data_IF_122682441513
#
_entry.id   IF_122682441513
#
_cell.length_a   1.000
_cell.length_b   1.000
_cell.length_c   1.000
_cell.angle_alpha   90.00
_cell.angle_beta   90.00
_cell.angle_gamma   90.00
#
_symmetry.space_group_name_H-M   'P 1'
#
loop_
_entity.id
_entity.type
_entity.pdbx_description
1 polymer ?
#
# COMPACT_ATOMS: atom_id res chain seq x y z
N UNK A 1 -22.13 17.48 -16.78
CA UNK A 1 -21.27 17.70 -15.27
C UNK A 1 -19.62 17.37 -15.51
N UNK A 2 -19.33 17.51 -15.62
CA UNK A 2 -17.36 17.22 -15.76
C UNK A 2 -16.80 16.45 -14.15
N UNK A 3 -17.53 16.73 -13.53
CA UNK A 3 -17.21 16.33 -11.98
C UNK A 3 -17.34 14.58 -11.38
N UNK A 4 -17.30 14.15 -12.89
CA UNK A 4 -17.07 12.44 -12.18
C UNK A 4 -15.52 11.71 -12.77
N UNK A 5 -14.63 12.81 -12.32
CA UNK A 5 -13.13 12.59 -12.86
C UNK A 5 -13.62 11.26 -11.79
N UNK A 6 -12.68 10.51 -12.17
CA UNK A 6 -12.39 8.83 -11.30
C UNK A 6 -11.75 8.71 -10.20
N UNK A 7 -10.63 10.05 -10.04
CA UNK A 7 -9.07 10.09 -10.05
C UNK A 7 -9.62 10.83 -8.47
N UNK A 8 -10.62 11.88 -8.20
CA UNK A 8 -10.30 12.53 -7.49
C UNK A 8 -9.31 13.08 -6.20
N UNK A 9 -8.08 12.99 -7.00
CA UNK A 9 -6.61 12.99 -6.17
C UNK A 9 -6.78 14.15 -5.13
N UNK A 10 -6.89 15.25 -5.31
CA UNK A 10 -7.04 16.32 -4.38
C UNK A 10 -7.69 15.75 -3.04
N UNK A 11 -8.86 15.25 -3.46
CA UNK A 11 -9.97 14.77 -2.26
C UNK A 11 -9.48 13.68 -1.44
N UNK A 12 -8.77 12.73 -2.47
CA UNK A 12 -8.18 11.43 -1.84
C UNK A 12 -6.77 12.36 -1.13
N UNK A 13 -5.77 12.89 -1.28
CA UNK A 13 -4.69 13.43 -0.75
C UNK A 13 -5.44 13.73 0.82
N UNK A 14 -6.44 15.25 0.54
CA UNK A 14 -6.69 15.28 1.91
C UNK A 14 -7.29 14.93 2.60
N UNK A 15 -8.15 13.58 2.45
CA UNK A 15 -8.85 12.28 3.28
C UNK A 15 -7.42 11.60 4.23
N UNK A 16 -6.32 11.46 3.05
CA UNK A 16 -4.95 10.86 3.51
C UNK A 16 -4.34 11.57 4.73
N UNK A 17 -4.15 12.98 4.53
CA UNK A 17 -3.88 13.53 5.11
C UNK A 17 -4.60 13.47 6.79
N UNK A 18 -5.91 14.15 6.46
CA UNK A 18 -6.81 13.82 7.80
C UNK A 18 -6.93 12.66 8.62
N UNK A 19 -6.61 11.00 7.66
CA UNK A 19 -6.81 10.27 8.42
C UNK A 19 -5.77 9.86 9.24
N UNK A 20 -4.61 10.30 8.52
CA UNK A 20 -3.00 10.09 9.38
C UNK A 20 -3.02 10.76 10.40
N UNK A 21 -3.19 12.15 10.45
CA UNK A 21 -3.45 13.24 11.75
C UNK A 21 -4.55 12.75 12.67
N UNK A 22 -5.73 12.50 12.37
CA UNK A 22 -6.38 11.73 13.20
C UNK A 22 -6.20 10.49 14.25
N UNK A 23 -5.29 9.42 13.05
CA UNK A 23 -5.00 8.45 13.75
C UNK A 23 -3.87 8.62 14.89
N UNK A 24 -2.74 9.27 14.24
CA UNK A 24 -1.37 10.14 15.30
C UNK A 24 -2.38 10.68 16.51
N UNK A 25 -3.37 11.20 16.51
CA UNK A 25 -3.73 12.47 17.78
C UNK A 25 -4.76 11.38 18.35
N UNK A 26 -4.90 10.17 17.48
CA UNK A 26 -5.76 9.41 18.79
C UNK A 26 -5.50 9.23 19.96
N UNK A 27 -6.08 9.37 21.13
CA UNK A 27 -5.53 9.48 22.85
C UNK A 27 -5.92 7.96 23.29
N UNK A 28 -6.65 7.26 22.70
CA UNK A 28 -6.51 6.26 23.26
C UNK A 28 -5.19 4.84 22.76
N UNK A 29 -4.83 4.07 23.54
CA UNK A 29 -4.33 3.08 23.12
C UNK A 29 -4.83 2.12 21.90
N UNK A 30 -4.80 1.91 20.96
CA UNK A 30 -5.52 0.37 19.88
C UNK A 30 -4.75 -0.67 20.62
N UNK A 31 -3.76 -0.72 20.61
CA UNK A 31 -2.83 -2.24 20.56
C UNK A 31 -2.66 -2.23 22.03
N UNK A 32 -2.11 -3.54 22.95
CA UNK A 32 -1.62 -3.68 24.38
C UNK A 32 -0.44 -3.24 23.78
N UNK A 33 0.07 -2.79 24.89
CA UNK A 33 1.58 -2.71 25.16
C UNK A 33 2.80 -3.89 24.72
N UNK A 34 2.59 -5.07 25.56
CA UNK A 34 2.63 -5.91 24.91
C UNK A 34 3.23 -6.43 23.55
N UNK A 35 2.04 -6.01 23.02
CA UNK A 35 1.58 -6.03 21.00
C UNK A 35 2.82 -5.35 20.44
N UNK A 36 2.72 -4.19 21.41
CA UNK A 36 3.90 -3.55 20.77
C UNK A 36 5.02 -3.39 20.25
N UNK A 37 5.54 -3.29 21.91
CA UNK A 37 6.68 -4.22 21.66
C UNK A 37 7.54 -5.60 20.57
N UNK A 38 6.65 -6.59 20.69
CA UNK A 38 6.74 -7.05 19.56
C UNK A 38 6.62 -6.94 18.18
N UNK A 39 5.66 -5.79 17.49
CA UNK A 39 6.25 -5.32 16.53
C UNK A 39 7.53 -4.86 16.17
N UNK A 40 7.78 -3.65 17.14
CA UNK A 40 9.16 -2.88 17.66
C UNK A 40 9.11 -2.05 19.03
N UNK A 41 10.55 -2.18 19.65
CA UNK A 41 10.55 -1.81 20.79
C UNK A 41 10.99 -0.39 20.72
N UNK A 42 11.02 0.12 19.19
CA UNK A 42 11.11 1.47 18.81
C UNK A 42 9.92 2.23 18.31
N UNK A 43 8.32 1.66 18.87
CA UNK A 43 7.25 1.92 18.26
C UNK A 43 6.68 3.08 19.48
N UNK A 44 6.76 3.93 19.22
CA UNK A 44 5.58 4.85 20.35
C UNK A 44 4.37 4.48 20.33
N UNK A 45 3.62 4.31 21.34
CA UNK A 45 2.15 4.41 20.91
C UNK A 45 1.36 4.39 20.33
N UNK A 46 1.55 6.19 19.58
CA UNK A 46 0.91 6.81 18.52
C UNK A 46 1.40 6.19 17.60
N UNK A 47 2.49 5.68 17.04
CA UNK A 47 3.16 4.82 16.17
C UNK A 47 2.37 3.60 15.82
N UNK A 48 1.97 2.80 16.74
CA UNK A 48 1.23 1.96 17.02
C UNK A 48 -0.22 2.04 16.84
N UNK A 49 -1.02 3.03 16.80
CA UNK A 49 -1.90 3.72 16.63
C UNK A 49 -2.02 3.67 15.44
N UNK A 50 -0.98 4.44 14.47
CA UNK A 50 -1.33 4.63 13.38
C UNK A 50 -1.09 3.20 12.46
N UNK A 51 0.13 2.22 12.98
CA UNK A 51 0.02 1.30 12.21
C UNK A 51 -1.48 0.16 12.48
N UNK A 52 -1.75 -0.12 13.61
CA UNK A 52 -2.96 -0.74 13.62
C UNK A 52 -4.44 0.11 12.81
N UNK A 53 -4.80 1.27 12.80
CA UNK A 53 -5.32 1.70 11.91
C UNK A 53 -5.30 1.72 10.43
N UNK A 54 -3.81 1.74 9.95
CA UNK A 54 -3.79 1.43 8.77
C UNK A 54 -3.64 0.01 8.33
N UNK A 55 -3.83 -0.96 8.93
CA UNK A 55 -3.73 -2.38 9.07
C UNK A 55 -5.14 -2.91 8.66
N UNK A 56 -6.39 -2.27 9.94
CA UNK A 56 -7.53 -2.53 9.88
C UNK A 56 -8.14 -1.90 8.73
N UNK A 57 -7.98 -0.68 8.45
CA UNK A 57 -8.00 0.00 7.13
C UNK A 57 -7.95 -0.77 5.64
N UNK A 58 -6.65 -2.09 5.43
CA UNK A 58 -6.32 -2.12 4.66
C UNK A 58 -6.78 -3.84 4.49
N UNK A 59 -7.24 -4.00 5.49
CA UNK A 59 -8.48 -5.44 5.71
C UNK A 59 -10.22 -5.14 5.32
N UNK A 60 -10.82 -3.94 5.31
CA UNK A 60 -11.42 -3.23 5.08
C UNK A 60 -11.39 -3.41 3.38
N UNK A 61 -10.27 -2.38 3.32
CA UNK A 61 -9.92 -2.57 1.48
C UNK A 61 -9.67 -3.39 0.80
N UNK A 62 -9.40 -4.63 1.19
CA UNK A 62 -9.17 -6.34 0.96
C UNK A 62 -10.65 -6.85 0.82
N UNK A 63 -11.74 -6.41 1.53
CA UNK A 63 -12.90 -6.85 1.71
C UNK A 63 -13.81 -6.50 0.29
N UNK A 64 -13.35 -5.15 -0.73
CA UNK A 64 -13.81 -4.36 -1.40
C UNK A 64 -13.09 -4.93 -2.50
N UNK A 65 -11.77 -5.17 -2.67
CA UNK A 65 -10.90 -5.36 -3.54
C UNK A 65 -11.15 -6.96 -3.98
N UNK A 66 -11.63 -7.91 -3.19
CA UNK A 66 -11.99 -9.50 -3.57
C UNK A 66 -13.12 -9.48 -3.87
N UNK A 67 -14.14 -8.63 -3.72
CA UNK A 67 -15.60 -8.28 -3.66
C UNK A 67 -15.72 -7.95 -5.10
N UNK A 68 -14.85 -7.11 -6.04
CA UNK A 68 -14.45 -6.39 -7.24
C UNK A 68 -14.45 -7.49 -8.68
N UNK A 69 -12.98 -8.55 -7.27
CA UNK A 69 -12.36 -9.53 -8.50
C UNK A 69 -13.70 -10.35 -8.64
N UNK A 70 -14.42 -11.09 -8.13
CA UNK A 70 -15.63 -11.93 -7.60
C UNK A 70 -16.60 -11.30 -8.75
N UNK A 71 -17.04 -10.19 -8.73
CA UNK A 71 -18.06 -9.44 -9.76
C UNK A 71 -17.65 -9.26 -10.87
N UNK A 72 -16.55 -9.14 -10.66
CA UNK A 72 -16.02 -9.30 -12.57
C UNK A 72 -15.66 -10.93 -12.82
N UNK A 73 -15.60 -11.62 -12.36
CA UNK A 73 -15.75 -13.49 -12.58
C UNK A 73 -17.06 -13.59 -12.88
N UNK A 74 -18.23 -13.39 -12.33
CA UNK A 74 -19.29 -13.39 -12.20
C UNK A 74 -19.80 -12.70 -13.82
N UNK A 75 -19.30 -11.67 -14.00
CA UNK A 75 -20.16 -11.28 -15.40
C UNK A 75 -19.32 -11.65 -16.26
N UNK A 76 -18.27 -12.59 -16.66
CA UNK A 76 -17.80 -13.49 -17.61
C UNK A 76 -18.83 -14.89 -17.74
N UNK A 77 -19.54 -14.85 -19.06
CA UNK A 77 -20.87 -15.66 -18.76
C UNK A 77 -19.94 -16.73 -19.89
N UNK A 78 -19.30 -17.77 -19.72
CA UNK A 78 -18.74 -18.96 -20.68
C UNK A 78 -18.84 -20.05 -19.83
N UNK A 79 -18.91 -21.49 -20.81
CA UNK A 79 -18.37 -22.66 -19.78
C UNK A 79 -17.74 -23.12 -19.08
N UNK A 80 -16.75 -21.74 -19.01
CA UNK A 80 -15.10 -22.40 -18.43
C UNK A 80 -14.74 -21.40 -16.90
N UNK A 81 -15.97 -20.48 -16.50
CA UNK A 81 -16.23 -19.29 -15.58
C UNK A 81 -16.19 -20.43 -14.23
N UNK A 82 -16.79 -21.67 -14.04
CA UNK A 82 -16.92 -22.27 -12.97
C UNK A 82 -15.12 -22.67 -12.82
N UNK A 83 -14.46 -23.02 -13.92
CA UNK A 83 -13.20 -23.57 -14.21
C UNK A 83 -12.47 -22.32 -13.49
N UNK A 84 -12.24 -21.64 -14.41
CA UNK A 84 -11.50 -19.85 -13.89
C UNK A 84 -11.93 -19.77 -12.62
N UNK A 85 -12.79 -19.65 -12.15
CA UNK A 85 -13.14 -19.38 -9.89
C UNK A 85 -11.68 -20.18 -9.40
N UNK A 86 -12.68 -21.72 -9.97
CA UNK A 86 -11.83 -22.56 -8.80
C UNK A 86 -10.38 -22.36 -8.90
N UNK A 87 -9.90 -22.43 -10.11
CA UNK A 87 -8.34 -22.21 -10.36
C UNK A 87 -8.00 -21.24 -9.95
N UNK A 88 -8.63 -20.10 -9.80
CA UNK A 88 -8.10 -18.54 -8.89
C UNK A 88 -8.08 -18.53 -7.57
N UNK A 89 -9.54 -19.59 -7.37
CA UNK A 89 -9.80 -19.91 -5.52
C UNK A 89 -8.40 -20.99 -5.34
N UNK A 90 -7.97 -22.16 -5.79
CA UNK A 90 -6.57 -22.80 -5.96
C UNK A 90 -5.66 -22.13 -5.56
N UNK A 91 -5.11 -21.00 -6.57
CA UNK A 91 -3.80 -20.46 -6.65
C UNK A 91 -3.72 -19.65 -5.60
N UNK A 92 -4.78 -18.76 -5.07
CA UNK A 92 -5.20 -18.15 -3.78
C UNK A 92 -4.54 -18.60 -2.65
N UNK A 93 -5.20 -20.21 -2.24
CA UNK A 93 -4.95 -20.66 -1.40
C UNK A 93 -3.47 -20.96 -1.24
N UNK A 94 -3.21 -21.40 -2.61
CA UNK A 94 -1.37 -22.20 -2.78
C UNK A 94 -0.82 -20.83 -2.10
N UNK A 95 -1.00 -19.33 -2.52
CA UNK A 95 -0.65 -18.56 -2.47
C UNK A 95 -0.34 -17.92 -0.85
N UNK A 96 -1.72 -18.13 0.00
CA UNK A 96 -1.74 -17.93 0.88
C UNK A 96 -0.94 -18.98 2.10
N UNK A 97 -0.88 -20.47 1.73
CA UNK A 97 0.04 -21.34 2.26
C UNK A 97 1.26 -21.08 2.48
N UNK A 98 1.85 -20.51 1.06
CA UNK A 98 2.98 -20.20 0.89
C UNK A 98 3.70 -19.21 1.58
N UNK A 99 2.98 -17.64 1.52
CA UNK A 99 3.09 -16.50 2.45
C UNK A 99 3.32 -16.82 3.71
N UNK A 100 2.21 -17.34 4.07
CA UNK A 100 2.04 -17.67 5.58
C UNK A 100 3.70 -18.43 6.26
N UNK A 101 4.27 -19.93 5.62
CA UNK A 101 5.27 -20.31 5.96
C UNK A 101 6.21 -19.63 5.57
N UNK A 102 6.76 -18.41 4.95
CA UNK A 102 7.62 -17.61 4.20
C UNK A 102 7.79 -16.90 5.59
N UNK A 103 6.19 -15.81 5.83
CA UNK A 103 6.62 -15.24 7.15
C UNK A 103 6.43 -16.35 8.23
N UNK A 104 6.56 -17.42 8.30
CA UNK A 104 7.04 -17.78 9.92
C UNK A 104 8.63 -18.30 9.59
N UNK A 105 9.28 -18.27 8.40
CA UNK A 105 10.63 -19.00 7.74
C UNK A 105 11.33 -17.78 8.68
N UNK A 106 10.96 -16.57 7.79
CA UNK A 106 12.31 -14.77 7.76
C UNK A 106 11.19 -14.15 8.39
N UNK A 107 10.34 -14.48 9.66
CA UNK A 107 9.99 -13.52 10.74
C UNK A 107 9.80 -12.20 10.49
N UNK A 108 9.13 -11.55 11.04
CA UNK A 108 8.17 -10.31 10.66
C UNK A 108 9.30 -8.81 9.57
N UNK A 109 10.28 -8.80 10.25
CA UNK A 109 11.14 -7.81 9.70
C UNK A 109 11.30 -7.95 7.76
N UNK A 110 11.89 -9.07 7.76
CA UNK A 110 12.75 -9.33 6.30
C UNK A 110 11.82 -9.66 5.49
N UNK A 111 10.65 -10.53 5.95
CA UNK A 111 9.39 -10.47 5.46
C UNK A 111 8.27 -9.36 5.01
N UNK A 112 8.57 -8.40 5.93
CA UNK A 112 7.68 -7.02 5.31
C UNK A 112 8.47 -6.14 4.60
N UNK A 113 9.68 -6.27 4.43
CA UNK A 113 10.74 -5.44 3.64
C UNK A 113 10.29 -6.36 2.16
N UNK A 114 10.37 -6.94 2.48
CA UNK A 114 10.24 -8.13 0.97
C UNK A 114 8.71 -7.33 0.40
N UNK A 115 7.72 -7.77 1.10
CA UNK A 115 6.89 -7.11 0.74
C UNK A 115 6.30 -5.80 0.22
N UNK A 116 6.81 -5.23 0.84
CA UNK A 116 7.07 -3.86 0.36
C UNK A 116 7.69 -3.67 -0.50
N UNK A 117 8.81 -4.04 -0.60
CA UNK A 117 9.35 -3.98 -2.29
C UNK A 117 8.47 -4.31 -3.87
N UNK A 118 7.37 -5.24 -3.33
CA UNK A 118 6.51 -5.77 -4.23
C UNK A 118 4.83 -4.92 -4.01
N UNK A 119 5.05 -3.99 -2.96
CA UNK A 119 3.79 -3.31 -3.05
C UNK A 119 4.22 -2.11 -4.00
N UNK A 120 5.32 -1.38 -4.08
CA UNK A 120 5.79 -0.60 -4.83
C UNK A 120 5.42 -0.25 -6.42
N UNK A 121 5.97 -1.57 -6.76
CA UNK A 121 5.30 -2.15 -8.14
C UNK A 121 3.86 -2.06 -8.26
N UNK A 122 3.60 -2.99 -7.40
CA UNK A 122 1.95 -2.32 -7.66
C UNK A 122 1.14 -1.13 -7.34
N UNK A 123 1.56 -0.53 -6.52
CA UNK A 123 1.36 1.22 -6.36
C UNK A 123 1.55 1.48 -7.71
N UNK A 124 2.31 1.81 -7.91
CA UNK A 124 2.53 2.13 -9.49
C UNK A 124 1.57 1.74 -10.67
N UNK A 125 0.97 0.55 -10.49
CA UNK A 125 0.14 -0.26 -11.54
C UNK A 125 -1.45 0.48 -10.96
N UNK A 126 -1.16 0.07 -9.93
CA UNK A 126 -2.71 0.84 -9.34
C UNK A 126 -2.85 2.25 -9.70
N UNK A 127 -2.06 3.08 -9.63
CA UNK A 127 -2.20 4.67 -9.97
C UNK A 127 -2.17 5.08 -11.60
N UNK A 128 -1.34 4.27 -12.17
CA UNK A 128 -1.78 4.26 -13.97
C UNK A 128 -3.16 3.40 -14.07
N UNK A 129 -3.93 3.17 -13.17
CA UNK A 129 -5.36 2.19 -13.17
C UNK A 129 -6.09 3.49 -13.20
N UNK A 130 -5.83 3.94 -11.93
CA UNK A 130 -6.68 5.16 -11.16
C UNK A 130 -6.19 6.46 -12.59
N UNK A 131 -5.42 6.77 -13.33
CA UNK A 131 -5.22 7.96 -13.73
C UNK A 131 -6.32 7.75 -15.16
N UNK A 132 -6.24 9.47 -15.04
CA UNK A 132 -7.49 9.62 -16.07
C UNK A 132 -7.20 11.02 -16.83
N UNK A 133 -7.07 10.83 -18.35
CA UNK A 133 -7.18 9.59 -19.02
C UNK A 133 -6.30 8.71 -19.10
N UNK A 134 -7.13 7.30 -19.73
CA UNK A 134 -6.14 6.21 -19.01
C UNK A 134 -5.45 6.56 -20.11
N UNK A 135 -4.13 6.09 -18.98
CA UNK A 135 -2.58 5.76 -19.72
C UNK A 135 -2.54 4.99 -20.84
N UNK A 136 -1.49 5.12 -22.38
CA UNK A 136 -1.68 4.37 -23.58
C UNK A 136 -1.15 3.23 -22.74
N UNK A 137 -1.28 2.12 -23.85
CA UNK A 137 -0.55 0.65 -23.32
C UNK A 137 0.82 0.65 -23.34
N UNK A 138 2.02 0.48 -22.48
CA UNK A 138 2.93 0.79 -22.52
C UNK A 138 3.62 -0.82 -22.81
N UNK A 139 5.00 -0.25 -24.48
CA UNK A 139 5.71 -1.67 -23.71
C UNK A 139 6.09 -1.85 -22.57
N UNK A 140 6.98 -3.31 -22.54
CA UNK A 140 7.41 -3.61 -21.59
C UNK A 140 9.13 -3.19 -21.27
N UNK A 141 9.62 -2.45 -21.95
CA UNK A 141 10.52 -1.17 -21.83
C UNK A 141 10.44 0.06 -21.25
N UNK A 142 9.07 0.53 -21.72
CA UNK A 142 8.41 1.97 -21.08
C UNK A 142 7.72 1.33 -19.75
N UNK A 143 7.04 0.33 -19.21
CA UNK A 143 6.98 0.26 -17.85
C UNK A 143 8.10 0.19 -17.16
N UNK A 144 9.33 -0.79 -17.59
CA UNK A 144 10.49 -0.62 -16.60
C UNK A 144 10.95 0.69 -16.69
N UNK A 145 11.01 1.29 -17.68
CA UNK A 145 11.64 2.83 -17.63
C UNK A 145 11.20 3.72 -16.52
N UNK A 146 9.51 3.32 -16.84
CA UNK A 146 8.44 4.61 -15.42
C UNK A 146 8.54 4.04 -13.51
N UNK A 147 8.72 2.78 -13.75
CA UNK A 147 8.61 2.20 -12.43
C UNK A 147 9.75 2.23 -11.96
N UNK A 148 10.83 2.40 -12.27
CA UNK A 148 12.32 1.88 -11.74
C UNK A 148 12.37 3.68 -10.97
N UNK A 149 12.27 4.83 -10.99
CA UNK A 149 12.56 5.29 -10.58
C UNK A 149 12.25 5.97 -9.21
N UNK A 150 10.56 5.49 -8.81
CA UNK A 150 9.67 5.50 -7.64
C UNK A 150 10.57 4.43 -6.98
N UNK A 151 11.06 3.13 -7.18
CA UNK A 151 11.60 2.10 -6.67
C UNK A 151 12.53 2.36 -6.14
N UNK A 152 13.71 2.72 -6.87
CA UNK A 152 15.19 3.12 -6.58
C UNK A 152 14.98 4.50 -5.00
N UNK A 153 14.38 5.32 -5.64
CA UNK A 153 13.88 6.68 -4.51
C UNK A 153 13.46 6.28 -3.26
N UNK A 154 12.29 5.55 -3.44
CA UNK A 154 11.92 4.63 -2.18
C UNK A 154 13.06 3.96 -1.20
N UNK A 155 13.42 2.57 -2.17
CA UNK A 155 14.65 2.11 -1.49
C UNK A 155 15.34 2.66 -0.46
N UNK A 156 15.92 3.99 -1.51
CA UNK A 156 16.72 4.69 -0.67
C UNK A 156 16.00 5.20 0.64
N UNK A 157 15.37 6.18 0.15
CA UNK A 157 14.16 6.94 1.55
C UNK A 157 14.51 5.23 2.84
N UNK A 158 13.77 4.14 2.16
CA UNK A 158 14.19 2.90 3.09
C UNK A 158 15.54 3.03 3.43
N UNK A 159 16.12 2.68 3.16
CA UNK A 159 17.69 2.71 3.70
C UNK A 159 17.94 4.07 5.07
N UNK A 160 17.50 5.28 4.51
CA UNK A 160 17.54 6.14 5.10
C UNK A 160 16.43 5.95 6.57
N UNK A 161 15.40 5.62 6.56
CA UNK A 161 14.65 5.81 7.81
C UNK A 161 15.05 4.59 8.34
N UNK A 162 15.58 3.62 8.00
CA UNK A 162 15.45 2.11 8.75
C UNK A 162 16.83 2.10 9.47
N UNK A 163 17.64 3.56 8.90
CA UNK A 163 19.40 3.76 9.44
C UNK A 163 20.03 2.62 9.41
N UNK A 164 19.76 2.35 7.93
CA UNK A 164 20.56 0.89 7.65
C UNK A 164 21.75 1.14 7.37
N UNK A 165 23.33 0.31 8.48
CA UNK A 165 24.42 0.30 8.51
C UNK A 165 24.79 1.80 8.99
N UNK A 166 23.64 2.54 9.77
CA UNK A 166 24.41 3.75 10.09
C UNK A 166 24.70 4.80 9.34
N UNK A 167 23.51 4.95 8.42
CA UNK A 167 24.01 6.02 7.53
C UNK A 167 23.60 7.43 7.57
N UNK A 168 22.67 7.63 8.95
CA UNK A 168 22.21 9.04 9.24
C UNK A 168 23.68 9.42 9.98
N UNK A 169 24.99 8.73 10.57
CA UNK A 169 26.07 9.34 10.97
C UNK A 169 27.11 9.66 9.73
N UNK A 170 26.23 9.57 8.45
CA UNK A 170 27.09 10.03 7.31
C UNK A 170 26.48 11.28 6.28
N UNK A 171 26.53 12.61 6.74
CA UNK A 171 25.39 13.29 5.71
C UNK A 171 26.14 13.38 4.61
N UNK A 172 27.31 13.39 4.09
CA UNK A 172 27.91 13.34 2.97
C UNK A 172 27.07 12.38 1.92
N UNK A 173 27.21 11.21 2.75
CA UNK A 173 26.61 9.88 2.04
C UNK A 173 24.96 10.08 1.69
N UNK A 174 24.14 10.84 2.86
CA UNK A 174 23.19 11.07 2.52
C UNK A 174 22.56 12.38 1.61
N UNK A 175 23.65 13.16 1.38
CA UNK A 175 23.42 14.41 0.13
C UNK A 175 24.11 13.78 -1.01
N UNK A 176 25.16 13.21 -0.96
CA UNK A 176 25.40 12.89 -2.42
C UNK A 176 24.62 11.50 -3.24
N UNK A 177 24.07 10.15 -2.52
CA UNK A 177 23.28 9.56 -2.79
C UNK A 177 21.91 10.16 -3.34
N UNK A 178 21.23 11.52 -2.61
CA UNK A 178 19.83 11.90 -2.67
C UNK A 178 20.29 12.91 -3.78
N UNK A 179 21.15 13.49 -4.18
CA UNK A 179 21.15 14.01 -5.04
C UNK A 179 22.10 13.52 -6.58
N UNK A 180 22.41 12.38 -6.56
CA UNK A 180 22.71 11.66 -7.19
C UNK A 180 21.25 11.22 -8.09
N UNK A 181 20.43 10.28 -6.90
CA UNK A 181 19.46 9.99 -7.58
C UNK A 181 18.48 10.80 -8.08
N UNK A 182 18.52 12.55 -7.86
CA UNK A 182 17.66 13.55 -8.16
C UNK A 182 18.04 13.51 -9.45
N UNK A 183 19.19 13.39 -9.70
CA UNK A 183 19.79 14.48 -10.72
C UNK A 183 19.71 12.67 -12.30
N UNK A 184 19.49 12.03 -11.91
CA UNK A 184 18.56 10.59 -12.32
C UNK A 184 17.53 10.52 -13.27
N UNK A 185 17.08 11.04 -11.67
CA UNK A 185 15.38 11.25 -12.01
C UNK A 185 15.32 12.42 -13.03
N UNK A 186 16.08 13.53 -13.20
CA UNK A 186 15.49 14.58 -13.91
C UNK A 186 16.07 14.20 -15.09
N UNK A 187 17.54 13.80 -15.61
CA UNK A 187 18.14 13.69 -16.92
C UNK A 187 17.01 12.26 -17.81
N UNK A 188 16.67 11.27 -16.81
CA UNK A 188 15.89 10.11 -17.51
C UNK A 188 14.67 10.68 -18.02
N UNK A 189 14.27 12.33 -18.22
CA UNK A 189 13.20 12.45 -18.54
C UNK A 189 12.31 13.06 -17.35
N UNK A 190 12.46 12.94 -16.32
CA UNK A 190 11.87 13.55 -15.24
C UNK A 190 11.33 15.00 -15.70
N UNK A 191 12.31 15.26 -15.78
CA UNK A 191 12.15 17.30 -16.09
C UNK A 191 11.26 17.23 -17.49
N UNK A 192 11.27 16.88 -17.98
CA UNK A 192 10.12 17.54 -19.07
C UNK A 192 8.79 16.81 -19.12
N UNK A 193 9.07 15.80 -18.04
CA UNK A 193 7.44 15.26 -17.25
C UNK A 193 6.78 15.82 -16.62
N UNK A 194 7.70 16.81 -15.73
CA UNK A 194 7.47 17.77 -14.83
C UNK A 194 6.54 18.85 -15.06
N UNK A 195 7.88 19.58 -16.10
CA UNK A 195 7.10 20.76 -16.87
C UNK A 195 5.87 20.83 -17.65
N UNK A 196 5.64 18.96 -18.39
CA UNK A 196 4.58 18.86 -18.85
C UNK A 196 3.40 18.22 -18.12
N UNK A 197 3.39 18.39 -16.72
CA UNK A 197 2.35 18.09 -15.80
C UNK A 197 1.65 16.51 -15.83
N UNK A 198 2.01 15.90 -16.55
CA UNK A 198 1.13 14.88 -16.91
C UNK A 198 1.26 13.46 -16.30
N UNK A 199 2.33 13.53 -15.99
CA UNK A 199 3.50 12.47 -15.36
C UNK A 199 3.94 12.35 -13.79
N UNK A 200 3.00 11.55 -12.93
CA UNK A 200 3.12 11.96 -11.50
C UNK A 200 4.43 11.45 -10.87
N UNK A 201 4.95 10.35 -11.86
CA UNK A 201 5.82 9.42 -10.68
C UNK A 201 7.26 9.80 -10.92
N UNK A 202 7.79 11.37 -11.75
CA UNK A 202 9.10 11.71 -11.53
C UNK A 202 9.23 12.47 -9.96
N UNK A 203 7.70 13.71 -9.74
CA UNK A 203 7.30 14.37 -8.77
C UNK A 203 7.35 13.33 -7.55
N UNK A 204 6.84 12.07 -7.40
CA UNK A 204 6.96 10.87 -6.33
C UNK A 204 8.22 10.47 -5.85
N UNK A 205 8.77 10.45 -6.93
CA UNK A 205 10.64 10.51 -7.19
C UNK A 205 11.16 11.28 -6.27
N UNK A 206 11.41 12.71 -7.00
CA UNK A 206 11.68 13.67 -6.09
C UNK A 206 11.38 13.86 -4.94
N UNK A 207 10.49 13.66 -4.46
CA UNK A 207 9.39 13.72 -3.11
C UNK A 207 10.13 12.74 -1.49
N UNK A 208 9.76 11.66 -2.55
CA UNK A 208 10.84 10.52 -1.84
C UNK A 208 12.47 11.22 -1.33
N UNK A 209 13.57 11.22 -2.74
CA UNK A 209 14.43 12.15 -2.33
C UNK A 209 14.88 13.08 -1.26
N UNK A 210 13.55 14.10 -1.47
CA UNK A 210 13.75 15.03 -0.71
C UNK A 210 13.74 14.72 0.99
N UNK A 211 12.57 13.64 1.00
CA UNK A 211 12.25 13.51 2.46
C UNK A 211 13.42 12.61 3.06
N UNK A 212 14.05 11.54 2.28
CA UNK A 212 15.11 10.90 2.48
C UNK A 212 16.19 12.32 3.25
N UNK A 213 16.45 13.05 2.35
CA UNK A 213 17.48 14.10 2.66
C UNK A 213 17.24 14.71 4.11
N UNK A 214 15.81 15.23 4.34
CA UNK A 214 15.40 15.84 5.28
C UNK A 214 15.31 15.16 6.54
N UNK A 215 14.52 14.14 6.38
CA UNK A 215 13.98 13.08 7.67
C UNK A 215 15.82 12.18 8.02
N UNK A 216 16.38 11.89 7.38
CA UNK A 216 18.01 11.66 7.68
C UNK A 216 18.77 12.58 8.32
N UNK A 217 18.43 14.09 8.15
CA UNK A 217 19.33 14.73 8.55
C UNK A 217 18.72 15.32 10.26
N UNK A 218 17.08 14.97 10.19
CA UNK A 218 16.31 14.95 11.49
C UNK A 218 16.92 14.37 12.60
N UNK A 219 16.75 12.96 11.99
CA UNK A 219 17.05 12.09 12.58
C UNK A 219 18.22 11.63 13.76
N UNK A 220 19.10 12.62 13.16
CA UNK A 220 20.36 13.14 14.26
C UNK A 220 19.91 13.55 15.34
N UNK A 221 18.84 14.33 15.49
CA UNK A 221 18.33 14.75 17.08
C UNK A 221 17.01 14.22 17.27
N UNK A 222 16.06 13.36 16.22
CA UNK A 222 14.67 12.88 16.90
C UNK A 222 15.76 11.49 17.04
N UNK A 223 16.34 10.66 16.97
CA UNK A 223 16.69 8.96 17.43
C UNK A 223 16.14 8.07 17.36
N UNK A 224 15.82 6.64 17.32
CA UNK A 224 15.36 5.85 16.38
C UNK A 224 13.91 6.04 16.40
N UNK A 225 13.33 6.40 17.68
CA UNK A 225 11.51 6.29 17.68
C UNK A 225 11.17 7.07 16.26
N UNK A 226 11.99 8.11 16.59
CA UNK A 226 11.57 9.35 15.55
C UNK A 226 11.31 8.49 14.35
N UNK A 227 12.68 8.57 14.17
CA UNK A 227 12.72 7.76 12.24
C UNK A 227 11.40 6.54 12.33
N UNK A 228 11.48 5.66 12.94
CA UNK A 228 10.28 4.70 13.18
C UNK A 228 9.13 4.98 12.90
N UNK A 229 8.71 6.21 13.52
CA UNK A 229 7.56 7.09 13.44
C UNK A 229 7.39 7.56 12.08
N UNK A 230 8.02 8.06 11.71
CA UNK A 230 8.47 8.93 10.24
C UNK A 230 8.09 8.17 9.44
N UNK A 231 9.17 6.78 9.63
CA UNK A 231 8.79 5.26 8.36
C UNK A 231 7.19 5.38 8.52
N UNK A 232 6.38 4.70 9.62
CA UNK A 232 5.13 4.03 9.77
C UNK A 232 4.40 5.32 9.26
N UNK A 233 4.39 6.68 9.20
CA UNK A 233 3.33 7.80 8.88
C UNK A 233 3.72 7.90 7.21
N UNK A 234 4.82 7.45 6.05
CA UNK A 234 4.63 7.12 5.16
C UNK A 234 4.13 5.85 4.40
N UNK A 235 4.65 4.72 5.35
CA UNK A 235 3.94 3.77 4.97
C UNK A 235 2.07 3.96 5.22
N UNK A 236 1.69 4.48 6.42
CA UNK A 236 0.55 4.89 6.67
C UNK A 236 0.22 5.86 5.56
N UNK A 237 0.37 6.87 5.16
CA UNK A 237 0.00 8.21 4.04
C UNK A 237 -0.18 6.92 2.59
N UNK A 238 0.70 6.23 2.03
CA UNK A 238 0.64 6.02 0.88
C UNK A 238 -0.56 4.45 1.32
N UNK A 239 -0.64 3.72 2.12
CA UNK A 239 -1.54 2.89 2.11
C UNK A 239 -2.89 3.37 2.46
N UNK A 240 -3.21 4.51 2.51
CA UNK A 240 -4.66 5.66 3.00
C UNK A 240 -4.81 5.83 1.41
N UNK A 241 -3.87 6.50 0.98
CA UNK A 241 -3.92 7.15 -0.70
C UNK A 241 -4.20 6.07 -1.54
N UNK A 242 -3.42 5.02 -1.24
CA UNK A 242 -3.95 3.44 -1.99
C UNK A 242 -5.84 3.43 -1.95
N UNK A 243 -5.80 3.19 -0.73
CA UNK A 243 -7.28 2.26 -0.19
C UNK A 243 -8.48 3.63 -0.83
N UNK A 244 -8.00 4.95 -0.37
CA UNK A 244 -8.97 5.73 -0.51
C UNK A 244 -9.38 5.84 -2.24
N UNK A 245 -7.86 6.33 -3.10
CA UNK A 245 -8.18 5.79 -4.70
C UNK A 245 -8.86 4.56 -4.76
N UNK A 246 -9.00 3.19 -4.50
CA UNK A 246 -9.61 2.77 -4.99
C UNK A 246 -11.39 2.58 -4.75
N UNK A 247 -11.23 3.04 -3.72
CA UNK A 247 -13.03 3.36 -3.16
C UNK A 247 -13.59 4.80 -4.40
N UNK A 248 -12.87 5.35 -4.38
CA UNK A 248 -13.30 6.71 -5.21
C UNK A 248 -13.43 6.07 -6.90
N UNK A 249 -12.12 5.46 -7.37
CA UNK A 249 -12.03 4.71 -8.49
C UNK A 249 -13.30 3.74 -8.91
N UNK A 250 -13.83 2.93 -7.92
CA UNK A 250 -14.70 1.67 -7.86
C UNK A 250 -16.32 2.47 -7.70
N UNK A 251 -16.48 3.73 -6.79
CA UNK A 251 -17.78 4.43 -6.88
C UNK A 251 -17.97 4.91 -8.34
N UNK A 252 -16.84 5.40 -8.92
CA UNK A 252 -16.94 6.32 -10.27
C UNK A 252 -17.38 5.29 -11.50
N UNK A 253 -16.71 3.90 -11.22
CA UNK A 253 -17.57 3.06 -12.19
C UNK A 253 -18.84 2.28 -12.14
N UNK A 254 -19.11 2.35 -10.27
CA UNK A 254 -20.32 2.09 -10.24
C UNK A 254 -21.61 3.27 -10.63
N UNK A 255 -20.95 4.30 -10.68
CA UNK A 255 -21.95 5.45 -11.08
C UNK A 255 -23.25 5.52 -10.29
N UNK A 256 -23.02 5.40 -8.79
CA UNK A 256 -23.87 5.38 -7.99
C UNK A 256 -25.25 3.88 -7.61
N UNK A 257 -24.89 2.98 -8.74
CA UNK A 257 -25.93 2.09 -8.73
C UNK A 257 -25.59 0.52 -7.60
N UNK A 258 -23.74 0.62 -7.32
CA UNK A 258 -23.77 -0.38 -6.27
C UNK A 258 -23.29 0.71 -4.85
N UNK A 259 -24.67 -0.18 -4.04
CA UNK A 259 -24.86 0.31 -2.61
C UNK A 259 -23.87 -0.06 -1.60
N UNK A 260 -22.99 -0.77 -1.98
CA UNK A 260 -21.60 -1.51 -1.04
C UNK A 260 -20.72 -0.27 -1.25
N UNK A 261 -20.54 0.83 -2.42
CA UNK A 261 -19.71 1.67 -2.79
C UNK A 261 -20.13 3.08 -1.82
N UNK A 262 -21.35 2.92 -1.84
CA UNK A 262 -21.71 4.18 -0.79
C UNK A 262 -20.98 4.52 0.43
N UNK A 263 -20.60 5.92 0.87
CA UNK A 263 -19.97 6.53 2.07
C UNK A 263 -20.16 5.62 3.27
N UNK A 264 -21.33 6.08 3.20
CA UNK A 264 -22.15 5.04 4.34
C UNK A 264 -21.86 3.59 5.02
N UNK A 265 -21.64 2.68 3.91
CA UNK A 265 -21.25 1.31 3.75
C UNK A 265 -19.74 1.37 3.92
N UNK A 266 -19.22 1.94 3.47
CA UNK A 266 -17.57 1.83 3.83
C UNK A 266 -17.42 2.42 5.03
N UNK A 267 -18.15 3.06 5.52
CA UNK A 267 -17.82 3.43 6.91
C UNK A 267 -17.97 2.10 7.67
N UNK A 268 -19.06 1.71 7.48
CA UNK A 268 -19.92 0.44 8.31
C UNK A 268 -18.94 -0.60 7.94
N UNK A 269 -18.25 -0.58 6.75
CA UNK A 269 -16.96 -1.71 6.62
C UNK A 269 -16.16 -1.43 7.55
N UNK A 270 -15.28 -0.06 7.54
CA UNK A 270 -13.90 0.26 8.42
C UNK A 270 -14.32 -0.21 9.87
N UNK A 271 -15.17 0.48 9.76
CA UNK A 271 -16.11 0.25 11.83
C UNK A 271 -15.99 -1.28 12.35
N UNK A 272 -16.69 -2.10 11.69
CA UNK A 272 -16.56 -2.99 11.50
C UNK A 272 -15.55 -4.20 11.77
N UNK A 273 -14.37 -3.94 10.70
CA UNK A 273 -12.78 -4.32 10.32
C UNK A 273 -12.19 -3.79 11.85
N UNK A 274 -12.12 -2.76 11.98
CA UNK A 274 -11.37 -2.17 13.22
C UNK A 274 -12.13 -2.73 14.43
N UNK A 275 -13.45 -2.73 14.43
CA UNK A 275 -14.02 -3.36 16.33
C UNK A 275 -13.36 -5.00 16.01
N UNK A 276 -13.34 -5.53 14.88
CA UNK A 276 -13.03 -6.95 15.09
C UNK A 276 -11.48 -7.12 15.46
N UNK A 277 -10.52 -6.30 14.80
CA UNK A 277 -9.08 -6.15 14.82
C UNK A 277 -8.95 -5.91 16.21
N UNK A 278 -9.38 -4.57 16.80
CA UNK A 278 -9.48 -4.47 18.23
C UNK A 278 -9.61 -5.11 19.04
N UNK A 279 -11.22 -5.85 19.38
CA UNK A 279 -11.20 -6.98 19.62
C UNK A 279 -10.54 -8.41 19.82
N UNK A 280 -9.40 -8.93 18.64
CA UNK A 280 -8.36 -9.66 18.21
C UNK A 280 -7.64 -9.19 19.34
N UNK A 281 -7.13 -7.98 18.98
CA UNK A 281 -5.51 -7.91 20.28
C UNK A 281 -6.22 -7.84 21.37
N UNK A 282 -7.22 -7.45 21.88
CA UNK A 282 -7.36 -6.88 23.50
C UNK A 282 -8.07 -8.69 24.08
N UNK A 283 -8.76 -9.17 23.92
CA UNK A 283 -9.35 -10.41 24.29
C UNK A 283 -8.33 -11.71 23.84
N UNK A 284 -8.24 -12.09 24.78
CA UNK A 284 -7.18 -13.38 24.66
C UNK A 284 -7.71 -14.20 24.23
N UNK A 285 -9.05 -15.19 24.83
CA UNK A 285 -10.00 -15.91 24.16
C UNK A 285 -10.46 -15.83 22.49
N UNK A 286 -9.62 -14.68 21.89
CA UNK A 286 -9.81 -14.28 20.09
C UNK A 286 -8.46 -14.60 19.64
N UNK A 287 -6.86 -15.41 20.27
CA UNK A 287 -5.79 -15.28 20.03
C UNK A 287 -5.41 -16.14 19.05
N UNK A 288 -6.85 -17.01 18.72
CA UNK A 288 -6.83 -17.88 17.27
C UNK A 288 -6.57 -17.01 16.35
N UNK A 289 -7.61 -16.03 16.22
CA UNK A 289 -7.81 -15.17 14.73
C UNK A 289 -6.64 -14.20 14.89
N UNK A 290 -6.00 -14.06 15.54
CA UNK A 290 -4.88 -13.17 15.16
C UNK A 290 -4.05 -13.72 13.35
N UNK A 291 -3.62 -14.89 13.63
CA UNK A 291 -3.24 -14.76 12.12
C UNK A 291 -3.67 -14.21 10.90
N UNK A 292 -5.33 -13.68 10.80
CA UNK A 292 -6.11 -13.11 10.32
C UNK A 292 -6.09 -11.37 10.44
N UNK A 293 -6.24 -11.32 11.96
CA UNK A 293 -7.32 -9.72 12.09
C UNK A 293 -6.09 -9.23 12.84
N UNK A 294 -4.61 -10.04 13.36
CA UNK A 294 -3.65 -9.42 14.32
C UNK A 294 -3.03 -8.81 13.67
N UNK A 295 -2.70 -7.17 13.69
CA UNK A 295 -1.63 -6.23 12.68
C UNK A 295 -0.29 -6.65 12.73
N UNK A 296 0.61 -7.97 13.31
CA UNK A 296 1.36 -8.29 13.25
C UNK A 296 1.67 -9.02 11.98
N UNK A 297 0.38 -9.50 11.23
CA UNK A 297 -0.26 -10.27 10.00
C UNK A 297 -0.67 -9.69 9.03
N UNK A 298 -0.64 -8.28 9.52
CA UNK A 298 -1.19 -7.46 8.05
C UNK A 298 -0.45 -7.55 7.06
N UNK A 299 0.70 -7.45 6.89
CA UNK A 299 2.03 -7.56 5.61
C UNK A 299 1.78 -8.81 4.98
N UNK A 300 1.18 -9.81 5.53
CA UNK A 300 0.65 -11.04 5.00
C UNK A 300 -0.46 -11.33 3.82
N UNK A 301 -1.46 -10.46 4.73
CA UNK A 301 -2.85 -9.87 3.55
C UNK A 301 -2.42 -8.94 2.66
N UNK A 302 -1.39 -7.80 3.40
CA UNK A 302 -1.47 -7.11 2.10
C UNK A 302 -0.07 -7.84 0.88
N UNK A 303 0.66 -8.87 0.95
CA UNK A 303 1.38 -9.65 0.30
C UNK A 303 0.41 -10.66 -0.41
N UNK A 304 -0.89 -11.30 0.18
CA UNK A 304 -1.76 -11.76 -0.72
C UNK A 304 -2.63 -10.63 -1.22
N UNK A 305 -2.74 -9.67 -1.13
CA UNK A 305 -3.81 -9.22 -2.05
C UNK A 305 -3.26 -8.81 -3.36
N UNK A 306 -1.49 -8.02 -3.37
CA UNK A 306 -0.63 -8.17 -3.74
C UNK A 306 -0.71 -8.91 -5.44
N UNK A 307 -0.16 -10.07 -4.43
CA UNK A 307 -0.09 -11.54 -5.97
C UNK A 307 -1.95 -12.11 -6.04
N UNK A 308 -2.99 -11.37 -5.17
CA UNK A 308 -4.31 -12.24 -5.80
C UNK A 308 -4.64 -10.79 -7.23
N UNK A 309 -4.06 -9.80 -7.18
CA UNK A 309 -4.31 -8.84 -8.11
C UNK A 309 -3.60 -8.94 -9.51
N UNK A 310 -2.53 -9.69 -9.50
CA UNK A 310 -1.40 -9.90 -10.48
C UNK A 310 -1.71 -11.78 -10.89
N UNK A 311 -2.76 -12.39 -9.82
CA UNK A 311 -2.56 -13.39 -10.53
C UNK A 311 -4.35 -13.10 -11.44
N UNK A 312 -5.10 -12.40 -10.64
CA UNK A 312 -6.25 -12.08 -10.90
C UNK A 312 -6.61 -11.82 -13.27
N UNK A 313 -5.48 -11.15 -13.48
CA UNK A 313 -5.67 -10.76 -14.83
C UNK A 313 -5.06 -11.95 -15.88
N UNK A 314 -4.17 -12.75 -15.12
CA UNK A 314 -3.96 -13.84 -15.81
C UNK A 314 -5.17 -15.09 -16.28
N UNK A 315 -5.48 -15.22 -14.66
CA UNK A 315 -6.68 -16.28 -14.80
C UNK A 315 -8.10 -15.47 -15.13
N UNK A 316 -7.97 -14.79 -15.80
CA UNK A 316 -9.32 -13.74 -16.24
C UNK A 316 -9.21 -13.89 -18.03
N UNK A 317 -8.11 -13.77 -18.39
CA UNK A 317 -7.03 -13.53 -19.89
C UNK A 317 -7.68 -15.14 -20.80
N UNK A 318 -6.82 -16.90 -19.65
CA UNK A 318 -7.06 -17.76 -19.89
C UNK A 318 -8.35 -17.92 -20.74
N UNK A 319 -7.96 -17.88 -22.15
CA UNK A 319 -8.86 -18.23 -23.11
C UNK A 319 -9.14 -17.22 -24.01
N UNK A 320 -9.11 -15.95 -23.41
CA UNK A 320 -9.81 -14.35 -24.30
C UNK A 320 -8.77 -14.81 -25.95
N UNK A 321 -7.65 -15.38 -26.00
CA UNK A 321 -6.81 -15.59 -27.23
C UNK A 321 -7.74 -17.22 -27.78
N UNK A 322 -8.50 -16.79 -28.36
CA UNK A 322 -8.72 -17.86 -29.66
C UNK A 322 -10.56 -17.69 -30.11
N UNK A 323 -10.35 -16.80 -30.56
CA UNK A 323 -11.28 -16.53 -31.50
C UNK A 323 -10.59 -15.48 -32.72
#
# INVERSE_FOLDING_TARGET
MPDNAPARPAAVLGLTFLLVGLTFGFPFLLLPVAQLTRLSPDYSPQVGNIFACVAWAGWAHFVYAFRGQGQALRRIRDGLTAKRAWTFAVALATVVAVLFALRLWLGIGLFSGLVWVYFIDHFIKAEVTFAVPPVPKRTHWEKWRTSYQPILTFGWLSVVLLNVGGVDSYPWVLWTVSLALAVIVLLLGGMRKLMDGNDRMPLLSLFFVAEAMVWGTVSQAGGPTFLAGVYVFHVAAGSYYHYLGGYFFGASLAQGKDKWLSAGTVVAVNIAVATLGYAVATVDGLAWARPILGVEWFTVWVAVHLAASDLFPAVKSWRVAKA
#
